data_IF_987364206865
#
_entry.id   IF_987364206865
#
_cell.length_a   1.000
_cell.length_b   1.000
_cell.length_c   1.000
_cell.angle_alpha   90.00
_cell.angle_beta   90.00
_cell.angle_gamma   90.00
#
_symmetry.space_group_name_H-M   'P 1'
#
loop_
_entity.id
_entity.type
_entity.pdbx_description
1 polymer ?
#
# COMPACT_ATOMS: atom_id res chain seq x y z
N UNK A 1 34.65 13.70 20.46
CA UNK A 1 34.48 12.47 19.70
C UNK A 1 33.53 12.68 18.08
N UNK A 2 34.10 12.84 17.22
CA UNK A 2 33.52 13.29 16.48
C UNK A 2 32.08 12.76 15.58
N UNK A 3 31.50 13.84 15.32
CA UNK A 3 30.02 13.62 14.80
C UNK A 3 30.23 13.27 12.81
N UNK A 4 29.92 11.95 13.15
CA UNK A 4 29.77 11.33 11.48
C UNK A 4 28.42 12.24 11.24
N UNK A 5 29.38 13.58 10.34
CA UNK A 5 28.33 13.95 9.31
C UNK A 5 27.86 12.78 8.29
N UNK A 6 27.12 11.91 8.33
CA UNK A 6 26.79 10.98 7.02
C UNK A 6 25.89 11.64 6.62
N UNK A 7 26.62 12.15 5.00
CA UNK A 7 25.98 12.63 3.75
C UNK A 7 24.56 11.68 3.84
N UNK A 8 23.91 12.91 3.41
CA UNK A 8 22.27 12.30 2.97
C UNK A 8 22.73 11.18 2.01
N UNK A 9 22.24 9.97 2.65
CA UNK A 9 21.98 8.56 1.10
C UNK A 9 21.51 9.38 0.04
N UNK A 10 21.60 8.76 -1.10
CA UNK A 10 20.65 9.75 -2.74
C UNK A 10 19.55 9.18 -2.93
N UNK A 11 19.36 8.12 -1.52
CA UNK A 11 17.92 7.85 -1.71
C UNK A 11 16.96 9.10 -0.70
N UNK A 12 17.40 9.42 0.64
CA UNK A 12 16.88 10.40 1.79
C UNK A 12 16.83 11.49 1.01
N UNK A 13 17.96 12.19 -0.21
CA UNK A 13 17.76 13.50 -0.73
C UNK A 13 16.72 13.00 -1.92
N UNK A 14 16.23 12.43 -2.76
CA UNK A 14 15.40 11.82 -3.57
C UNK A 14 13.73 12.37 -2.68
N UNK A 15 13.58 11.89 -1.68
CA UNK A 15 12.32 11.88 -1.02
C UNK A 15 12.37 13.44 -0.57
N UNK A 16 13.47 13.95 -0.07
CA UNK A 16 13.51 15.77 0.27
C UNK A 16 13.24 16.48 -0.72
N UNK A 17 13.76 15.99 -2.25
CA UNK A 17 13.22 16.56 -3.36
C UNK A 17 11.94 16.62 -3.54
N UNK A 18 11.45 15.24 -3.45
CA UNK A 18 10.06 15.14 -4.20
C UNK A 18 8.83 16.00 -3.14
N UNK A 19 9.63 15.77 -1.69
CA UNK A 19 8.28 16.39 -0.60
C UNK A 19 8.74 18.44 -0.93
N UNK A 20 9.88 19.27 -1.55
CA UNK A 20 9.95 20.60 -1.93
C UNK A 20 9.04 20.59 -2.92
N UNK A 21 9.16 19.44 -4.41
CA UNK A 21 8.08 19.83 -5.36
C UNK A 21 6.82 19.43 -5.36
N UNK A 22 6.55 18.67 -3.96
CA UNK A 22 5.29 18.62 -3.49
C UNK A 22 4.86 19.98 -3.33
N UNK A 23 5.45 20.32 -2.39
CA UNK A 23 5.58 22.09 -1.55
C UNK A 23 5.51 22.73 -2.97
N UNK A 24 6.15 22.76 -3.67
CA UNK A 24 6.46 23.99 -4.40
C UNK A 24 5.09 23.79 -5.75
N UNK A 25 4.48 22.80 -5.91
CA UNK A 25 3.00 22.38 -6.32
C UNK A 25 2.02 23.09 -6.01
N UNK A 26 1.72 22.93 -4.65
CA UNK A 26 1.10 24.04 -3.58
C UNK A 26 1.21 25.17 -3.77
N UNK A 27 2.81 25.80 -3.31
CA UNK A 27 2.50 27.28 -3.04
C UNK A 27 2.48 27.74 -4.64
N UNK A 28 2.11 27.70 -5.66
CA UNK A 28 2.32 27.78 -7.34
C UNK A 28 0.51 27.69 -7.58
N UNK A 29 -0.08 27.02 -6.74
CA UNK A 29 -1.37 27.02 -7.19
C UNK A 29 -2.95 27.29 -6.42
N UNK A 30 -2.44 28.45 -5.97
CA UNK A 30 -3.27 29.31 -4.99
C UNK A 30 -5.02 29.09 -5.51
N UNK A 31 -5.73 28.56 -4.69
CA UNK A 31 -7.35 28.93 -4.99
C UNK A 31 -7.91 27.30 -6.20
N UNK A 32 -7.06 25.92 -6.20
CA UNK A 32 -6.80 25.24 -6.44
C UNK A 32 -7.85 24.17 -5.33
N UNK A 33 -8.64 23.55 -5.70
CA UNK A 33 -9.55 22.81 -4.46
C UNK A 33 -8.43 21.72 -4.37
N UNK A 34 -8.47 21.74 -2.51
CA UNK A 34 -7.64 21.24 -1.93
C UNK A 34 -7.17 19.83 -1.99
N UNK A 35 -8.48 18.71 -2.62
CA UNK A 35 -7.92 17.04 -3.44
C UNK A 35 -6.99 17.61 -5.09
N UNK A 36 -7.50 18.32 -5.70
CA UNK A 36 -6.54 18.35 -6.70
C UNK A 36 -4.89 19.19 -6.78
N UNK A 37 -5.02 19.65 -5.68
CA UNK A 37 -4.16 20.40 -5.24
C UNK A 37 -2.92 19.39 -4.90
N UNK A 38 -3.50 18.32 -3.72
CA UNK A 38 -2.56 17.45 -3.34
C UNK A 38 -2.64 16.52 -4.34
N UNK A 39 -3.45 16.18 -5.86
CA UNK A 39 -3.44 15.26 -6.38
C UNK A 39 -1.50 15.43 -8.04
N UNK A 40 -1.84 17.12 -7.68
CA UNK A 40 -0.69 17.41 -8.75
C UNK A 40 0.38 17.57 -7.97
N UNK A 41 0.38 17.75 -6.19
CA UNK A 41 1.67 17.24 -5.56
C UNK A 41 1.84 15.79 -5.16
N UNK A 42 0.99 15.20 -5.75
CA UNK A 42 1.41 13.54 -5.43
C UNK A 42 2.14 13.26 -6.36
N UNK A 43 1.72 13.61 -7.45
CA UNK A 43 2.08 13.32 -9.16
C UNK A 43 3.35 14.21 -9.20
N UNK A 44 3.47 15.05 -8.81
CA UNK A 44 4.84 15.60 -8.90
C UNK A 44 6.78 15.22 -8.29
N UNK A 45 5.86 15.09 -6.84
CA UNK A 45 6.29 14.25 -5.96
C UNK A 45 7.24 12.57 -6.78
N UNK A 46 5.80 11.82 -6.95
CA UNK A 46 6.16 10.63 -8.04
C UNK A 46 7.10 11.22 -9.21
N UNK A 47 6.71 11.60 -9.80
CA UNK A 47 8.02 12.15 -10.97
C UNK A 47 9.52 12.45 -10.57
N UNK A 48 9.08 12.84 -9.67
CA UNK A 48 10.49 13.16 -8.92
C UNK A 48 11.19 11.74 -8.52
N UNK A 49 10.86 11.32 -7.92
CA UNK A 49 10.72 9.38 -7.24
C UNK A 49 11.19 8.76 -8.50
N UNK A 50 10.54 8.75 -9.31
CA UNK A 50 10.79 8.23 -10.82
C UNK A 50 11.79 8.74 -11.07
N UNK A 51 12.40 9.90 -11.74
CA UNK A 51 13.47 10.59 -12.11
C UNK A 51 14.95 10.20 -11.00
N UNK A 52 14.55 10.20 -9.74
CA UNK A 52 15.77 9.62 -9.00
C UNK A 52 15.76 7.65 -8.98
N UNK A 53 14.55 7.08 -9.53
CA UNK A 53 14.62 5.32 -9.38
C UNK A 53 15.71 5.20 -10.60
N UNK A 54 15.41 5.90 -11.60
CA UNK A 54 16.37 5.54 -12.73
C UNK A 54 17.86 5.85 -12.83
N UNK A 55 17.60 7.37 -12.01
CA UNK A 55 19.23 7.84 -12.27
C UNK A 55 19.59 6.25 -11.07
N UNK A 56 19.49 5.95 -10.19
CA UNK A 56 20.31 5.10 -9.01
C UNK A 56 19.53 3.68 -10.04
N UNK A 57 19.08 3.41 -10.85
CA UNK A 57 18.99 2.26 -11.30
C UNK A 57 17.79 1.03 -10.59
N UNK A 58 17.25 1.30 -9.65
CA UNK A 58 16.41 0.89 -8.56
C UNK A 58 14.90 1.00 -8.64
N UNK A 59 14.31 0.79 -9.54
CA UNK A 59 12.58 0.91 -9.35
C UNK A 59 12.11 0.66 -7.98
N UNK A 60 12.58 -0.08 -6.74
CA UNK A 60 11.98 -0.66 -5.27
C UNK A 60 12.55 1.47 -4.13
N UNK A 61 12.82 2.15 -5.10
CA UNK A 61 13.37 3.44 -4.57
C UNK A 61 11.45 4.19 -4.24
N UNK A 62 10.74 3.77 -5.26
CA UNK A 62 9.02 3.93 -4.98
C UNK A 62 8.35 3.32 -3.93
N UNK A 63 8.75 2.25 -3.41
CA UNK A 63 8.12 1.86 -2.13
C UNK A 63 7.91 2.01 -1.03
N UNK A 64 8.73 2.92 -0.42
CA UNK A 64 9.07 4.09 1.01
C UNK A 64 7.71 4.74 0.88
N UNK A 65 7.76 5.18 -0.22
CA UNK A 65 7.46 7.09 -0.94
C UNK A 65 5.70 6.73 -0.66
N UNK A 66 5.08 5.18 -1.64
CA UNK A 66 3.67 5.31 -1.47
C UNK A 66 3.05 4.94 -0.45
N UNK A 67 3.88 4.38 0.87
CA UNK A 67 3.53 3.66 1.81
C UNK A 67 3.64 5.14 3.03
N UNK A 68 4.07 6.13 2.96
CA UNK A 68 4.16 7.59 3.58
C UNK A 68 3.03 8.65 3.29
N UNK A 69 2.76 8.58 1.57
CA UNK A 69 2.57 9.74 1.06
C UNK A 69 0.75 9.75 1.34
N UNK A 70 0.10 8.80 1.91
CA UNK A 70 -1.14 8.79 2.19
C UNK A 70 -1.52 9.10 3.77
N UNK A 71 -0.22 9.09 4.52
CA UNK A 71 -0.74 10.04 6.04
C UNK A 71 -0.30 11.10 5.95
N UNK A 72 0.97 11.58 5.00
CA UNK A 72 0.90 13.21 4.74
C UNK A 72 -0.19 13.55 4.28
N UNK A 73 -0.96 13.38 2.87
CA UNK A 73 -1.96 13.70 2.58
C UNK A 73 -3.18 14.15 3.09
N UNK A 74 -3.38 13.12 4.49
CA UNK A 74 -4.79 12.86 5.29
C UNK A 74 -4.32 14.37 6.40
N UNK A 75 -3.26 14.39 6.76
CA UNK A 75 -2.51 15.61 7.90
C UNK A 75 -2.83 16.65 7.03
N UNK A 76 -2.51 16.82 5.78
CA UNK A 76 -2.55 18.10 5.00
C UNK A 76 -3.74 18.22 4.86
N UNK A 77 -5.18 17.08 4.60
CA UNK A 77 -6.61 17.23 4.91
C UNK A 77 -7.15 17.34 6.52
N UNK A 78 -6.33 17.51 7.34
CA UNK A 78 -7.50 16.94 8.81
C UNK A 78 -7.42 18.77 9.34
N UNK A 79 -8.27 19.49 8.44
CA UNK A 79 -8.71 21.05 8.77
C UNK A 79 -9.47 20.87 10.13
N UNK A 80 -9.84 20.11 10.60
CA UNK A 80 -10.85 19.74 12.29
C UNK A 80 -9.96 18.82 13.14
N UNK A 81 -10.25 19.07 14.16
CA UNK A 81 -10.27 18.13 15.45
C UNK A 81 -11.06 17.25 15.86
N UNK A 82 -12.17 16.89 15.16
CA UNK A 82 -13.43 15.67 15.73
C UNK A 82 -12.66 14.52 15.78
N UNK A 83 -13.42 14.03 16.44
CA UNK A 83 -13.29 12.53 16.84
C UNK A 83 -12.99 11.39 15.28
N UNK A 84 -13.76 11.64 14.96
CA UNK A 84 -13.67 10.77 13.69
C UNK A 84 -12.20 11.25 12.88
N UNK A 85 -12.29 12.45 12.73
CA UNK A 85 -10.76 13.05 11.92
C UNK A 85 -9.19 12.63 12.88
N UNK A 86 -9.43 12.41 14.35
CA UNK A 86 -8.26 11.65 14.80
C UNK A 86 -8.47 10.44 15.28
N UNK A 87 -9.54 9.96 14.80
CA UNK A 87 -9.86 7.96 14.69
C UNK A 87 -9.03 7.78 13.54
N UNK A 88 -9.40 8.47 12.09
CA UNK A 88 -8.58 8.22 10.80
C UNK A 88 -7.47 8.17 10.47
N UNK A 89 -6.86 9.39 11.11
CA UNK A 89 -5.44 10.00 11.38
C UNK A 89 -4.95 8.41 11.96
N UNK A 90 -5.26 8.51 13.07
CA UNK A 90 -4.50 7.12 13.72
C UNK A 90 -4.19 5.65 13.28
N UNK A 91 -5.77 5.50 12.65
CA UNK A 91 -5.88 4.36 11.40
C UNK A 91 -4.85 4.38 10.38
N UNK A 92 -5.04 5.41 9.71
CA UNK A 92 -3.97 6.01 8.56
C UNK A 92 -2.26 5.66 8.95
N UNK A 93 -2.03 6.40 9.87
CA UNK A 93 -0.81 6.21 10.82
C UNK A 93 -0.23 4.91 11.23
N UNK A 94 -1.24 4.35 11.74
CA UNK A 94 -1.03 2.77 11.80
C UNK A 94 -0.50 1.97 10.92
N UNK A 95 -1.36 2.30 9.76
CA UNK A 95 -1.31 1.67 8.85
C UNK A 95 0.38 2.08 8.17
N UNK A 96 0.58 3.22 7.81
CA UNK A 96 1.48 3.91 7.15
C UNK A 96 3.01 3.19 7.40
N UNK A 97 3.00 3.27 8.90
CA UNK A 97 3.67 3.25 9.94
C UNK A 97 4.32 1.33 9.89
N UNK A 98 3.10 0.46 10.05
CA UNK A 98 3.36 -0.68 9.51
C UNK A 98 4.21 -1.00 8.61
N UNK A 99 3.36 -0.45 7.42
CA UNK A 99 3.85 -0.74 5.88
C UNK A 99 5.17 -0.26 5.74
N UNK A 100 5.50 0.85 6.03
CA UNK A 100 6.59 1.01 6.00
C UNK A 100 7.78 0.61 7.02
N UNK A 101 7.77 -0.17 7.61
CA UNK A 101 8.49 -0.70 8.84
C UNK A 101 8.34 -2.22 8.02
N UNK A 102 7.42 -2.57 7.36
CA UNK A 102 7.12 -4.06 6.97
C UNK A 102 8.36 -3.82 5.94
N UNK A 103 8.48 -2.88 5.28
CA UNK A 103 9.53 -2.60 3.82
C UNK A 103 10.84 -2.36 4.37
N UNK A 104 11.23 -1.73 5.15
CA UNK A 104 12.18 -1.21 5.90
C UNK A 104 13.21 -2.51 6.44
N UNK A 105 12.56 -3.33 7.16
CA UNK A 105 13.47 -4.92 7.30
C UNK A 105 13.77 -5.73 6.52
N UNK A 106 13.29 -5.67 5.44
CA UNK A 106 13.57 -6.25 4.16
C UNK A 106 14.47 -5.26 3.54
N UNK A 107 14.65 -4.55 3.35
CA UNK A 107 15.70 -3.55 2.65
C UNK A 107 16.83 -3.49 2.78
N UNK A 108 17.68 -3.85 2.29
CA UNK A 108 19.33 -3.86 2.15
C UNK A 108 19.74 -2.75 1.46
N UNK A 109 19.65 -1.66 1.42
CA UNK A 109 19.97 -0.29 0.09
C UNK A 109 19.87 -0.88 -1.46
N UNK A 110 20.19 0.25 -2.12
CA UNK A 110 19.94 0.46 -3.54
C UNK A 110 20.80 -0.78 -4.25
N UNK A 111 21.62 -1.91 -3.29
CA UNK A 111 21.77 -2.90 -4.55
C UNK A 111 20.98 -3.83 -4.24
N UNK A 112 19.88 -3.58 -3.72
CA UNK A 112 18.60 -4.81 -3.86
C UNK A 112 17.78 -3.87 -4.26
N UNK A 113 17.22 -4.61 -5.46
CA UNK A 113 15.83 -4.48 -6.09
C UNK A 113 14.83 -5.42 -6.08
N UNK A 114 13.57 -4.92 -5.50
CA UNK A 114 12.31 -5.74 -5.53
C UNK A 114 12.45 -6.65 -6.73
N UNK A 115 11.93 -7.85 -6.63
CA UNK A 115 12.13 -8.64 -7.75
C UNK A 115 10.66 -8.71 -8.83
N UNK A 116 9.92 -8.30 -8.36
CA UNK A 116 8.33 -7.77 -9.12
C UNK A 116 9.18 -7.02 -10.33
N UNK A 117 9.97 -6.08 -9.74
CA UNK A 117 10.48 -4.65 -10.87
C UNK A 117 11.50 -5.55 -11.68
N UNK A 118 12.45 -6.16 -11.28
CA UNK A 118 13.23 -7.07 -12.05
C UNK A 118 12.70 -7.71 -13.04
N UNK A 119 11.15 -8.65 -12.80
CA UNK A 119 10.97 -9.22 -13.63
C UNK A 119 10.25 -8.75 -14.69
N UNK A 120 8.95 -7.71 -14.03
CA UNK A 120 9.11 -6.78 -15.15
C UNK A 120 9.98 -6.09 -16.13
N UNK A 121 10.98 -5.63 -15.42
CA UNK A 121 12.11 -5.33 -16.68
C UNK A 121 12.45 -6.22 -17.62
N UNK A 122 12.78 -7.49 -17.31
CA UNK A 122 13.30 -7.88 -17.75
C UNK A 122 11.89 -8.87 -19.22
N UNK A 123 10.51 -9.11 -18.48
CA UNK A 123 9.58 -9.51 -19.28
C UNK A 123 8.99 -8.18 -19.88
N UNK A 124 9.34 -7.03 -20.33
CA UNK A 124 8.88 -5.89 -20.89
C UNK A 124 8.64 -6.17 -22.17
N UNK A 125 7.49 -5.65 -22.81
CA UNK A 125 7.24 -5.11 -24.38
C UNK A 125 7.95 -3.97 -24.84
N UNK A 126 7.86 -2.80 -23.72
CA UNK A 126 8.07 -1.52 -24.15
C UNK A 126 9.08 -0.77 -23.49
N UNK A 127 9.94 0.08 -23.39
CA UNK A 127 11.00 0.52 -23.29
C UNK A 127 10.94 0.83 -21.46
N UNK A 128 11.82 0.36 -20.80
CA UNK A 128 11.80 0.50 -19.26
C UNK A 128 11.82 1.64 -18.77
N UNK A 129 11.89 3.06 -18.73
CA UNK A 129 11.52 4.08 -18.25
C UNK A 129 9.42 4.08 -18.39
N UNK A 130 9.11 4.05 -19.46
CA UNK A 130 7.63 3.63 -19.48
C UNK A 130 6.84 2.90 -18.97
N UNK A 131 7.39 1.59 -18.43
CA UNK A 131 7.40 0.67 -17.56
C UNK A 131 7.28 1.08 -16.92
N UNK A 132 8.53 1.33 -15.74
CA UNK A 132 9.21 2.00 -14.75
C UNK A 132 7.73 3.21 -14.41
N UNK A 133 7.48 3.97 -14.97
CA UNK A 133 6.87 5.09 -14.91
C UNK A 133 5.49 4.92 -14.49
N UNK A 134 4.70 4.22 -16.05
CA UNK A 134 3.32 3.83 -15.51
C UNK A 134 3.06 2.74 -15.12
N UNK A 135 3.84 1.97 -15.13
CA UNK A 135 3.04 0.43 -13.96
C UNK A 135 3.85 0.43 -12.87
N UNK A 136 4.86 0.88 -12.35
CA UNK A 136 4.80 0.84 -11.20
C UNK A 136 4.93 1.87 -10.17
N UNK A 137 5.25 3.14 -10.99
CA UNK A 137 4.64 4.22 -9.52
C UNK A 137 3.39 5.22 -10.14
N UNK A 138 3.19 5.46 -11.45
CA UNK A 138 1.96 6.26 -11.50
C UNK A 138 0.74 5.24 -11.32
N UNK A 139 0.42 4.03 -12.11
CA UNK A 139 -0.54 3.62 -12.00
C UNK A 139 -1.09 3.37 -10.28
N UNK A 140 -0.12 2.37 -9.59
CA UNK A 140 0.02 2.63 -8.36
C UNK A 140 -0.54 4.25 -7.19
N UNK A 141 0.30 5.38 -7.48
CA UNK A 141 0.01 6.16 -7.33
C UNK A 141 -1.44 6.32 -7.08
N UNK A 142 -2.24 6.71 -8.55
CA UNK A 142 -3.60 6.51 -8.81
C UNK A 142 -4.70 6.12 -7.83
N UNK A 143 -4.27 4.93 -8.05
CA UNK A 143 -4.81 3.45 -7.23
C UNK A 143 -5.55 4.10 -5.84
N UNK A 144 -3.83 4.44 -4.77
CA UNK A 144 -3.62 4.80 -3.61
C UNK A 144 -4.60 5.95 -3.71
N UNK A 145 -4.21 6.87 -4.35
CA UNK A 145 -5.15 8.06 -4.29
C UNK A 145 -6.25 8.23 -4.62
N UNK A 146 -6.96 7.02 -5.68
CA UNK A 146 -8.60 6.95 -4.99
C UNK A 146 -9.12 6.73 -4.12
N UNK A 147 -8.41 5.85 -3.92
CA UNK A 147 -8.06 5.19 -2.31
C UNK A 147 -8.78 6.60 -0.91
N UNK A 148 -7.82 7.25 -1.25
CA UNK A 148 -8.34 8.58 -0.36
C UNK A 148 -9.05 9.42 -0.86
N UNK A 149 -9.39 9.17 -2.03
CA UNK A 149 -11.16 9.98 -2.21
C UNK A 149 -12.14 10.20 -1.50
N UNK A 150 -12.05 8.71 -0.16
CA UNK A 150 -12.96 8.65 1.00
C UNK A 150 -12.35 8.89 2.17
N UNK A 151 -11.22 9.31 2.18
CA UNK A 151 -10.73 10.36 3.71
C UNK A 151 -10.96 11.71 3.66
N UNK A 152 -11.25 11.78 2.50
CA UNK A 152 -11.48 13.51 1.88
C UNK A 152 -12.89 14.11 2.75
N UNK A 153 -13.69 13.39 2.49
CA UNK A 153 -15.20 13.76 3.89
C UNK A 153 -15.02 13.56 4.94
N UNK A 154 -14.42 12.16 5.11
CA UNK A 154 -14.02 11.82 6.60
C UNK A 154 -13.21 12.74 7.45
N UNK A 155 -11.93 13.65 7.07
CA UNK A 155 -11.57 15.01 7.21
C UNK A 155 -12.12 16.30 7.03
N UNK A 156 -12.67 16.75 6.52
CA UNK A 156 -13.62 17.97 6.06
C UNK A 156 -14.61 18.03 6.57
N UNK A 157 -15.70 16.72 6.99
CA UNK A 157 -17.25 17.00 6.84
C UNK A 157 -17.29 17.09 7.98
N UNK A 158 -18.68 17.19 8.70
CA UNK A 158 -19.03 18.00 9.61
C UNK A 158 -20.13 17.38 10.42
N UNK A 159 -20.76 16.38 9.84
CA UNK A 159 -21.53 15.34 10.05
C UNK A 159 -21.10 14.41 11.13
N UNK A 160 -22.05 14.71 12.46
CA UNK A 160 -21.50 13.46 13.66
C UNK A 160 -21.36 12.47 13.50
N UNK A 161 -20.57 12.06 14.74
CA UNK A 161 -19.76 10.76 14.51
C UNK A 161 -20.89 9.84 15.11
N UNK A 162 -21.34 8.66 14.66
CA UNK A 162 -22.13 7.52 14.58
C UNK A 162 -21.78 6.19 14.03
N UNK A 163 -22.83 5.40 13.73
CA UNK A 163 -22.66 3.83 13.85
C UNK A 163 -21.70 3.08 12.84
N UNK A 164 -21.46 3.94 11.54
CA UNK A 164 -21.02 3.88 10.67
C UNK A 164 -19.69 4.60 10.33
N UNK A 165 -19.06 4.70 11.65
CA UNK A 165 -17.89 5.07 11.77
C UNK A 165 -17.19 4.26 12.65
N UNK A 166 -18.16 3.36 14.15
CA UNK A 166 -17.78 2.53 14.39
C UNK A 166 -17.81 1.05 13.73
N UNK A 167 -18.28 0.94 12.77
CA UNK A 167 -18.46 0.01 11.64
C UNK A 167 -16.75 0.16 10.62
N UNK A 168 -16.70 1.14 10.47
CA UNK A 168 -15.40 1.93 9.61
C UNK A 168 -14.03 1.65 10.58
N UNK A 169 -14.11 1.93 11.56
CA UNK A 169 -12.93 1.49 12.90
C UNK A 169 -12.93 0.09 13.79
N UNK A 170 -13.76 -0.72 13.29
CA UNK A 170 -14.21 -2.11 13.36
C UNK A 170 -13.16 -2.76 12.00
N UNK A 171 -13.82 -2.41 10.79
CA UNK A 171 -13.42 -2.76 9.73
C UNK A 171 -11.57 -2.49 9.27
N UNK A 172 -11.54 -1.17 9.62
CA UNK A 172 -9.88 -1.02 9.23
C UNK A 172 -9.09 -1.35 10.57
N UNK A 173 -9.73 -1.39 11.67
CA UNK A 173 -8.52 -1.82 12.51
C UNK A 173 -7.92 -3.49 12.64
N UNK A 174 -9.38 -4.01 12.07
CA UNK A 174 -9.15 -5.29 11.57
C UNK A 174 -8.02 -5.71 10.41
N UNK A 175 -8.77 -4.80 9.41
CA UNK A 175 -7.47 -5.01 8.59
C UNK A 175 -6.02 -4.97 8.74
N UNK A 176 -5.47 -3.72 9.46
CA UNK A 176 -4.36 -3.25 10.13
C UNK A 176 -3.65 -4.45 10.94
N UNK A 177 -4.45 -5.07 11.70
CA UNK A 177 -4.61 -5.80 12.30
C UNK A 177 -3.96 -7.12 11.95
N UNK A 178 -4.55 -7.67 10.67
CA UNK A 178 -4.94 -8.60 10.12
C UNK A 178 -3.30 -8.27 8.80
N UNK A 179 -3.27 -7.64 8.55
CA UNK A 179 -1.56 -7.22 7.68
C UNK A 179 -0.60 -7.38 8.89
N UNK A 180 -0.95 -6.93 9.70
CA UNK A 180 0.34 -6.57 10.88
C UNK A 180 0.56 -8.36 11.18
N UNK A 181 -0.49 -9.13 11.60
CA UNK A 181 0.03 -10.40 11.83
C UNK A 181 0.18 -11.46 10.45
N UNK A 182 -0.45 -11.17 9.30
CA UNK A 182 0.27 -11.68 8.08
C UNK A 182 1.74 -11.94 7.53
N UNK A 183 2.22 -10.61 7.92
CA UNK A 183 3.64 -9.96 7.63
C UNK A 183 4.13 -10.44 8.71
N UNK A 184 4.01 -10.69 10.02
CA UNK A 184 5.20 -10.97 10.96
C UNK A 184 5.20 -12.46 11.26
N UNK A 185 3.59 -13.11 10.59
CA UNK A 185 4.03 -14.94 10.34
C UNK A 185 4.09 -15.26 8.84
N UNK A 186 5.02 -14.55 8.07
CA UNK A 186 5.27 -14.62 6.82
C UNK A 186 7.29 -14.65 6.84
N UNK A 187 7.29 -13.26 7.48
CA UNK A 187 8.75 -13.59 8.29
C UNK A 187 9.72 -13.92 9.36
N UNK A 188 8.54 -14.71 10.32
CA UNK A 188 8.86 -15.82 11.07
C UNK A 188 9.06 -17.11 10.27
N UNK A 189 8.69 -17.19 9.75
CA UNK A 189 8.40 -18.45 9.11
C UNK A 189 9.56 -18.59 7.33
N UNK A 190 9.86 -17.13 7.32
CA UNK A 190 11.24 -17.09 6.07
C UNK A 190 12.82 -16.58 6.53
N UNK A 191 12.81 -16.49 7.71
CA UNK A 191 13.98 -16.33 8.64
C UNK A 191 13.81 -18.23 9.30
N UNK A 192 13.22 -18.79 9.31
CA UNK A 192 13.95 -20.10 9.64
C UNK A 192 14.59 -21.00 8.10
N UNK A 193 15.64 -21.37 7.90
CA UNK A 193 16.20 -21.83 6.82
C UNK A 193 16.09 -23.13 6.96
N UNK A 194 14.51 -23.82 7.82
CA UNK A 194 14.18 -25.20 7.77
C UNK A 194 12.85 -25.23 6.77
N UNK A 195 12.36 -23.71 6.52
CA UNK A 195 11.65 -23.36 5.80
C UNK A 195 11.89 -23.00 4.23
N UNK A 196 13.22 -23.17 4.07
CA UNK A 196 13.57 -22.75 2.39
C UNK A 196 12.50 -23.77 1.49
N UNK A 197 12.06 -22.52 0.25
CA UNK A 197 10.98 -23.63 -0.77
C UNK A 197 10.08 -24.31 -0.03
N UNK A 198 9.80 -24.13 1.58
CA UNK A 198 7.87 -24.57 1.70
C UNK A 198 7.44 -23.73 1.73
N UNK A 199 5.99 -24.08 1.52
CA UNK A 199 4.93 -23.57 1.64
C UNK A 199 4.36 -22.70 3.12
N UNK A 200 3.81 -21.67 3.29
CA UNK A 200 3.67 -21.04 4.57
C UNK A 200 1.77 -21.62 4.43
N UNK A 201 1.64 -22.64 5.44
CA UNK A 201 0.08 -22.91 5.93
C UNK A 201 -0.09 -23.10 7.32
N UNK A 202 -0.05 -21.97 7.61
CA UNK A 202 -0.10 -22.13 9.41
C UNK A 202 -0.76 -20.37 9.66
N UNK A 203 -1.44 -20.51 11.01
CA UNK A 203 -1.93 -19.21 11.06
C UNK A 203 -3.03 -18.11 9.69
N UNK A 204 -2.83 -17.11 10.02
CA UNK A 204 -3.53 -16.65 8.69
C UNK A 204 -4.00 -17.40 7.57
N UNK A 205 -2.15 -17.41 7.20
CA UNK A 205 -2.36 -18.43 6.06
C UNK A 205 -2.72 -19.65 5.52
N UNK A 206 -3.18 -19.79 6.26
CA UNK A 206 -3.99 -21.85 5.93
C UNK A 206 -5.59 -21.26 5.44
N UNK A 207 -5.85 -20.04 5.85
CA UNK A 207 -7.30 -19.63 5.14
C UNK A 207 -7.08 -18.51 3.96
N UNK A 208 -6.12 -17.80 3.83
CA UNK A 208 -5.84 -16.74 2.63
C UNK A 208 -4.67 -17.57 1.69
N UNK A 209 -4.15 -17.32 0.70
CA UNK A 209 -2.68 -17.57 0.31
C UNK A 209 -2.15 -16.01 0.38
N UNK A 210 -3.09 -15.23 0.44
CA UNK A 210 -2.31 -13.55 0.37
C UNK A 210 -3.40 -12.78 1.77
N UNK A 211 -3.32 -13.24 2.94
CA UNK A 211 -4.15 -12.69 4.53
C UNK A 211 -3.41 -11.36 4.02
N UNK A 212 -2.15 -10.68 4.35
CA UNK A 212 -1.87 -9.43 4.05
C UNK A 212 -2.49 -8.72 2.91
N UNK A 213 -2.70 -9.00 1.19
CA UNK A 213 -3.49 -8.15 0.65
C UNK A 213 -4.83 -8.18 0.90
N UNK A 214 -5.40 -9.07 1.25
CA UNK A 214 -7.04 -8.89 1.93
C UNK A 214 -6.63 -7.72 2.96
N UNK A 215 -5.98 -7.72 3.86
CA UNK A 215 -6.04 -7.04 5.06
C UNK A 215 -5.89 -5.21 3.94
N UNK A 216 -4.65 -5.11 3.12
CA UNK A 216 -4.62 -4.23 2.26
C UNK A 216 -6.30 -3.56 1.96
N UNK A 217 -6.48 -4.30 0.53
CA UNK A 217 -7.92 -4.51 -0.01
C UNK A 217 -9.19 -3.92 1.01
N UNK A 218 -9.23 -4.42 2.48
CA UNK A 218 -9.82 -4.25 3.42
C UNK A 218 -9.74 -2.79 4.08
N UNK A 219 -8.90 -2.27 4.24
CA UNK A 219 -8.34 -1.07 5.14
C UNK A 219 -8.90 -0.36 3.84
N UNK A 220 -8.64 0.30 2.67
CA UNK A 220 -9.62 1.17 1.44
C UNK A 220 -10.77 1.08 1.76
N UNK A 221 -11.51 -0.42 2.01
CA UNK A 221 -13.33 -0.21 1.85
C UNK A 221 -13.22 -0.05 3.05
N UNK A 222 -12.39 0.42 4.41
CA UNK A 222 -12.88 1.33 5.88
C UNK A 222 -12.56 2.66 5.63
N UNK A 223 -11.85 2.96 4.73
CA UNK A 223 -11.35 4.10 4.71
C UNK A 223 -12.74 4.68 3.66
N UNK A 224 -13.19 4.29 2.68
CA UNK A 224 -14.67 4.58 1.89
C UNK A 224 -15.93 4.44 2.87
N UNK A 225 -15.38 3.72 3.93
CA UNK A 225 -16.84 3.61 5.38
C UNK A 225 -16.39 5.00 5.82
N UNK A 226 -15.70 5.82 6.46
CA UNK A 226 -15.51 6.62 6.83
C UNK A 226 -16.07 7.91 5.86
N UNK A 227 -15.24 7.69 4.84
CA UNK A 227 -16.30 8.88 3.75
C UNK A 227 -17.67 8.66 3.65
N UNK A 228 -17.84 7.62 3.70
CA UNK A 228 -19.75 7.75 3.68
C UNK A 228 -20.43 7.75 4.87
N UNK A 229 -19.55 7.22 6.04
CA UNK A 229 -20.27 8.27 7.46
C UNK A 229 -20.15 9.78 7.65
N UNK A 230 -19.22 10.53 7.11
CA UNK A 230 -19.08 11.58 7.06
C UNK A 230 -20.01 12.42 6.09
N UNK A 231 -19.87 11.79 4.82
CA UNK A 231 -21.30 12.64 3.32
C UNK A 231 -20.94 11.61 2.82
N UNK A 232 -22.64 10.73 2.90
CA UNK A 232 -23.05 9.76 2.12
C UNK A 232 -23.03 10.32 0.12
N UNK A 233 -23.12 12.12 0.00
CA UNK A 233 -22.81 11.84 -1.13
C UNK A 233 -21.84 11.86 -1.95
N UNK A 234 -20.74 11.38 -0.97
CA UNK A 234 -19.62 10.96 -1.02
C UNK A 234 -19.24 9.24 -1.61
N UNK A 235 -20.59 8.48 -1.81
CA UNK A 235 -20.60 7.49 -2.15
C UNK A 235 -19.78 6.76 -3.23
N UNK A 236 -19.66 6.94 -4.83
CA UNK A 236 -18.85 7.01 -5.64
C UNK A 236 -17.82 7.03 -5.40
N UNK A 237 -16.92 7.05 -4.32
CA UNK A 237 -15.67 7.24 -4.06
C UNK A 237 -15.01 5.85 -4.09
N UNK A 238 -15.99 5.18 -3.75
CA UNK A 238 -15.77 3.25 -3.70
C UNK A 238 -14.99 2.71 -5.00
N UNK A 239 -14.85 3.76 -5.59
CA UNK A 239 -13.98 3.42 -6.94
C UNK A 239 -12.67 3.27 -6.52
N UNK A 240 -12.07 3.56 -5.43
CA UNK A 240 -10.92 3.54 -4.82
C UNK A 240 -10.94 1.93 -3.96
N UNK A 241 -11.45 1.51 -3.32
CA UNK A 241 -11.15 0.17 -2.74
C UNK A 241 -11.57 -0.99 -3.85
N UNK A 242 -12.64 -0.35 -4.70
CA UNK A 242 -12.42 -1.35 -5.93
C UNK A 242 -11.65 -1.56 -7.12
N UNK A 243 -10.60 0.11 -7.56
CA UNK A 243 -9.42 0.18 -7.96
C UNK A 243 -8.26 -0.96 -7.06
N UNK A 244 -8.36 -0.90 -5.79
CA UNK A 244 -7.62 -1.70 -5.03
C UNK A 244 -7.49 -3.32 -5.27
N UNK A 245 -8.99 -3.21 -5.58
CA UNK A 245 -9.59 -4.87 -5.29
C UNK A 245 -8.72 -5.28 -6.86
N UNK A 246 -9.37 -4.83 -7.85
CA UNK A 246 -8.73 -5.45 -9.47
C UNK A 246 -7.13 -4.94 -9.36
N UNK A 247 -6.73 -4.09 -8.87
CA UNK A 247 -4.96 -4.14 -8.55
C UNK A 247 -4.55 -5.31 -8.29
N UNK A 248 -5.21 -5.78 -7.05
CA UNK A 248 -4.71 -7.17 -6.32
C UNK A 248 -5.10 -8.37 -6.87
N UNK A 249 -6.04 -8.27 -7.33
CA UNK A 249 -6.60 -9.62 -8.06
C UNK A 249 -6.21 -9.98 -9.29
N UNK A 250 -6.19 -9.04 -9.94
CA UNK A 250 -5.57 -9.26 -11.51
C UNK A 250 -3.90 -8.63 -11.94
N UNK A 251 -3.13 -8.13 -10.78
CA UNK A 251 -1.78 -7.82 -11.12
C UNK A 251 -1.20 -8.92 -10.17
N UNK A 252 -1.20 -8.24 -8.82
CA UNK A 252 -0.27 -8.68 -7.19
C UNK A 252 -0.15 -10.13 -7.21
N UNK A 253 -1.68 -10.84 -6.97
CA UNK A 253 -2.20 -11.74 -6.89
C UNK A 253 -1.64 -12.67 -8.22
N UNK A 254 -2.13 -12.67 -8.87
CA UNK A 254 -1.22 -13.72 -10.05
C UNK A 254 0.36 -13.43 -10.07
N UNK A 255 1.02 -12.30 -9.94
CA UNK A 255 2.14 -12.93 -10.45
C UNK A 255 2.87 -13.35 -9.18
N UNK A 256 2.46 -13.14 -7.86
CA UNK A 256 3.29 -13.77 -6.71
C UNK A 256 2.54 -15.20 -6.88
N UNK A 257 1.52 -15.38 -7.46
CA UNK A 257 0.90 -17.42 -7.62
C UNK A 257 2.22 -17.75 -8.49
N UNK A 258 2.32 -16.97 -9.86
CA UNK A 258 3.29 -17.91 -11.06
C UNK A 258 4.25 -17.53 -10.43
N UNK A 259 5.38 -17.07 -9.63
CA UNK A 259 6.38 -16.90 -8.95
C UNK A 259 6.11 -18.21 -7.93
N UNK A 260 5.50 -18.26 -7.04
CA UNK A 260 5.17 -19.45 -6.42
C UNK A 260 5.40 -20.39 -6.85
N UNK A 261 4.36 -20.96 -8.06
CA UNK A 261 4.28 -22.22 -8.86
C UNK A 261 5.66 -22.44 -9.25
N UNK A 262 6.24 -21.43 -9.84
CA UNK A 262 8.08 -21.42 -10.64
C UNK A 262 8.68 -22.16 -9.82
N UNK A 263 8.22 -21.56 -8.19
CA UNK A 263 9.70 -22.60 -7.18
C UNK A 263 8.82 -23.56 -6.40
N UNK A 264 7.99 -24.10 -6.05
CA UNK A 264 7.92 -24.63 -5.33
C UNK A 264 6.69 -25.78 -6.03
N UNK A 265 7.05 -27.16 -6.41
CA UNK A 265 6.14 -28.35 -6.63
C UNK A 265 5.05 -28.27 -6.35
N UNK A 266 4.86 -28.59 -4.86
CA UNK A 266 3.53 -28.39 -4.38
C UNK A 266 2.24 -27.42 -4.35
N UNK A 267 2.78 -26.13 -4.94
CA UNK A 267 2.08 -24.91 -4.97
C UNK A 267 0.53 -24.86 -5.44
N UNK A 268 0.92 -25.84 -6.45
CA UNK A 268 -0.53 -26.02 -7.30
C UNK A 268 -1.64 -26.86 -6.41
N UNK A 269 -1.06 -27.69 -5.76
CA UNK A 269 -1.63 -28.71 -4.56
C UNK A 269 -2.61 -27.45 -3.77
N UNK A 270 -1.11 -26.90 -3.24
CA UNK A 270 -1.94 -26.24 -2.20
C UNK A 270 -3.20 -24.74 -2.73
N UNK A 271 -2.86 -24.07 -3.89
CA UNK A 271 -3.92 -23.62 -4.77
C UNK A 271 -5.45 -23.55 -4.84
N UNK A 272 -5.32 -25.52 -5.01
CA UNK A 272 -6.28 -25.81 -4.46
C UNK A 272 -7.83 -25.99 -3.82
N UNK A 273 -6.46 -25.61 -2.54
CA UNK A 273 -6.91 -26.13 -0.68
C UNK A 273 -7.43 -24.81 -0.46
N UNK A 274 -6.54 -24.01 -0.51
CA UNK A 274 -6.53 -22.42 0.06
C UNK A 274 -6.53 -20.98 -0.80
N UNK A 275 -7.72 -20.70 -0.68
CA UNK A 275 -8.27 -19.61 -1.36
C UNK A 275 -7.16 -18.20 -1.83
N UNK A 276 -6.77 -17.34 -2.92
CA UNK A 276 -6.40 -16.18 -2.89
C UNK A 276 -6.34 -15.36 -2.11
N UNK A 277 -8.07 -14.52 -1.77
CA UNK A 277 -8.03 -13.92 -1.07
C UNK A 277 -9.19 -14.30 0.18
N UNK A 278 -10.27 -15.04 -0.28
CA UNK A 278 -11.30 -14.46 0.73
C UNK A 278 -11.76 -15.90 1.20
N UNK A 279 -11.71 -16.75 2.39
CA UNK A 279 -11.81 -17.69 2.55
C UNK A 279 -13.21 -18.92 1.79
N UNK A 280 -13.17 -19.33 1.71
CA UNK A 280 -14.25 -20.06 1.35
C UNK A 280 -14.97 -21.66 2.74
N UNK A 281 -15.77 -21.45 3.06
CA UNK A 281 -16.07 -22.78 3.47
C UNK A 281 -15.72 -24.00 2.92
N UNK A 282 -15.53 -24.20 1.76
CA UNK A 282 -15.28 -25.80 1.31
C UNK A 282 -13.86 -26.33 1.67
N UNK A 283 -12.73 -25.02 2.16
CA UNK A 283 -11.53 -25.69 2.77
C UNK A 283 -11.22 -26.68 3.47
N UNK A 284 -12.35 -27.47 3.96
CA UNK A 284 -12.58 -28.22 4.84
C UNK A 284 -12.34 -29.93 4.55
N UNK A 285 -12.32 -29.86 3.09
CA UNK A 285 -12.36 -31.43 2.33
C UNK A 285 -10.88 -31.80 1.96
N UNK A 286 -9.92 -32.37 3.28
CA UNK A 286 -8.71 -33.70 2.96
C UNK A 286 -8.31 -33.40 4.47
N UNK A 287 -8.92 -34.09 5.56
CA UNK A 287 -8.55 -35.04 5.93
C UNK A 287 -8.73 -36.32 5.86
N UNK A 288 -7.33 -36.96 5.30
CA UNK A 288 -6.93 -38.56 5.40
C UNK A 288 -7.56 -39.31 6.59
#
# INVERSE_FOLDING_TARGET
MGGVHRRPRPADLAYLVAGLAAWAVIAALPGVHPLLLTLYADLAATLVVFAASMAVANASLYDPYWSVAPAVIAIVWATGHGARQTVVLLLVLAWSIRLTANWARSWRGLGHEDWRYVQLREQRQAPWWLVNLVGIQLVPTLVVFAGLLGVWPAMTGDRAFGLLDDAAIIVTGAAVVIEATADRQLHHFAADPANRGRIIDQGLWRYSRHPNYLGEITFWWGMWLFGLAADPGWWWTVAGPIAMVLLFAFVSVPMMDRRSLARRPDYEQHMRRVPALLPHPMSRRSRS
#
